data_IF_670602702655
#
_entry.id   IF_670602702655
#
_cell.length_a   1.000
_cell.length_b   1.000
_cell.length_c   1.000
_cell.angle_alpha   90.00
_cell.angle_beta   90.00
_cell.angle_gamma   90.00
#
_symmetry.space_group_name_H-M   'P 1'
#
loop_
_entity.id
_entity.type
_entity.pdbx_description
1 polymer ?
#
# COMPACT_ATOMS: atom_id res chain seq x y z
N UNK A 1 13.00 17.06 18.34
CA UNK A 1 12.03 17.65 18.40
C UNK A 1 11.55 18.32 17.62
N UNK A 2 10.83 17.80 16.33
CA UNK A 2 10.19 18.34 14.88
C UNK A 2 9.19 17.83 14.29
N UNK A 3 8.69 18.23 13.38
CA UNK A 3 7.72 17.46 12.06
C UNK A 3 8.42 17.93 10.67
N UNK A 4 8.13 16.84 9.80
CA UNK A 4 8.25 17.08 8.77
C UNK A 4 6.98 17.36 7.99
N UNK A 5 7.21 18.63 7.07
CA UNK A 5 6.02 18.90 6.24
C UNK A 5 5.88 18.43 4.73
N UNK A 6 4.57 17.60 4.54
CA UNK A 6 4.84 17.42 2.88
C UNK A 6 3.67 18.53 2.33
N UNK A 7 4.49 19.20 1.29
CA UNK A 7 3.89 20.45 0.79
C UNK A 7 3.91 19.61 -0.75
N UNK A 8 3.26 20.98 -1.55
CA UNK A 8 3.30 20.77 -3.25
C UNK A 8 4.35 20.47 -3.55
N UNK A 9 6.06 21.04 -3.43
CA UNK A 9 7.19 21.02 -3.66
C UNK A 9 7.82 19.97 -3.05
N UNK A 10 7.27 18.56 -2.18
CA UNK A 10 7.53 17.50 -1.92
C UNK A 10 8.16 16.43 -3.10
N UNK A 11 9.10 15.87 -3.02
CA UNK A 11 9.13 14.83 -4.24
C UNK A 11 9.86 13.65 -3.49
N UNK A 12 9.46 12.57 -4.96
CA UNK A 12 10.09 11.16 -4.28
C UNK A 12 11.79 11.05 -5.22
N UNK A 13 12.22 10.28 -4.13
CA UNK A 13 13.94 9.59 -4.63
C UNK A 13 13.34 8.24 -4.56
N UNK A 14 13.80 7.75 -6.48
CA UNK A 14 13.40 6.14 -6.24
C UNK A 14 14.32 6.00 -7.36
N UNK A 15 15.78 5.31 -7.20
CA UNK A 15 16.63 4.99 -8.17
C UNK A 15 16.76 3.71 -8.87
N UNK A 16 15.52 2.61 -8.23
CA UNK A 16 15.89 1.34 -8.74
C UNK A 16 13.73 1.31 -9.24
N UNK A 17 13.81 0.40 -10.19
CA UNK A 17 12.81 -0.12 -11.02
C UNK A 17 11.55 -0.34 -9.88
N UNK A 18 11.94 -1.05 -8.54
CA UNK A 18 10.78 -1.34 -7.66
C UNK A 18 10.85 -0.19 -6.88
N UNK A 19 11.63 1.17 -6.20
CA UNK A 19 11.13 1.71 -5.37
C UNK A 19 10.64 2.66 -6.20
N UNK A 20 11.13 2.95 -7.33
CA UNK A 20 10.04 3.59 -8.82
C UNK A 20 8.75 3.56 -8.55
N UNK A 21 8.06 1.71 -8.44
CA UNK A 21 6.74 1.24 -8.49
C UNK A 21 6.26 2.00 -7.46
N UNK A 22 6.76 1.60 -6.02
CA UNK A 22 6.23 1.92 -5.03
C UNK A 22 6.32 4.06 -4.81
N UNK A 23 7.34 4.35 -5.69
CA UNK A 23 6.70 5.95 -5.09
C UNK A 23 5.99 6.19 -6.07
N UNK A 24 5.63 5.77 -6.74
CA UNK A 24 4.71 6.24 -8.21
C UNK A 24 3.47 5.62 -7.68
N UNK A 25 3.09 4.31 -6.55
CA UNK A 25 2.05 3.93 -5.99
C UNK A 25 1.36 5.50 -5.01
N UNK A 26 2.29 5.52 -4.03
CA UNK A 26 2.20 6.59 -2.90
C UNK A 26 2.05 7.50 -3.63
N UNK A 27 2.48 8.75 -4.71
CA UNK A 27 2.55 9.81 -5.07
C UNK A 27 1.11 9.72 -5.65
N UNK A 28 0.09 9.18 -5.88
CA UNK A 28 -0.98 8.75 -6.31
C UNK A 28 -2.20 8.80 -5.30
N UNK A 29 -1.38 7.71 -4.21
CA UNK A 29 -2.06 7.83 -3.13
C UNK A 29 -2.49 8.99 -2.12
N UNK A 30 -1.33 9.97 -1.97
CA UNK A 30 -1.43 11.02 -1.61
C UNK A 30 -1.56 12.12 -2.64
N UNK A 31 -2.11 12.39 -3.67
CA UNK A 31 -2.49 13.20 -4.53
C UNK A 31 -3.71 12.71 -4.13
N UNK A 32 -5.01 12.24 -3.92
CA UNK A 32 -5.94 11.85 -3.62
C UNK A 32 -6.63 12.81 -2.35
N UNK A 33 -6.12 12.93 -1.41
CA UNK A 33 -6.93 13.86 -0.41
C UNK A 33 -5.86 15.20 -0.05
N UNK A 34 -4.53 14.99 -0.59
CA UNK A 34 -3.52 16.49 -0.59
C UNK A 34 -3.91 17.46 -1.75
N UNK A 35 -4.24 17.25 -2.99
CA UNK A 35 -4.07 17.33 -4.43
C UNK A 35 -2.51 17.96 -4.65
N UNK A 36 -1.88 17.24 -3.92
CA UNK A 36 -0.68 17.47 -4.69
C UNK A 36 0.06 16.57 -5.77
N UNK A 37 0.63 17.06 -7.01
CA UNK A 37 1.38 16.15 -7.63
C UNK A 37 2.64 16.11 -7.47
N UNK A 38 3.34 14.81 -6.58
CA UNK A 38 4.41 15.00 -5.76
C UNK A 38 5.27 14.20 -7.31
N UNK A 39 6.04 14.99 -7.58
CA UNK A 39 6.89 14.01 -8.83
C UNK A 39 8.21 13.20 -8.45
N UNK A 40 8.25 11.67 -9.12
CA UNK A 40 9.57 11.00 -8.36
C UNK A 40 10.73 11.03 -9.78
N UNK A 41 11.69 11.07 -9.19
CA UNK A 41 13.05 10.96 -9.27
C UNK A 41 13.73 10.14 -8.90
N UNK A 42 15.33 9.99 -9.85
CA UNK A 42 15.90 9.25 -9.80
C UNK A 42 17.27 9.67 -8.96
N UNK A 43 17.29 10.89 -8.79
CA UNK A 43 18.29 11.47 -7.89
C UNK A 43 18.09 12.24 -7.08
N UNK A 44 17.29 12.52 -7.25
CA UNK A 44 17.00 13.89 -5.60
C UNK A 44 15.67 13.87 -5.49
N UNK A 45 15.01 13.83 -3.92
CA UNK A 45 13.61 13.96 -3.74
C UNK A 45 13.92 14.25 -1.67
N UNK A 46 12.32 14.37 -1.41
CA UNK A 46 12.77 14.46 0.09
C UNK A 46 11.95 13.62 0.98
N UNK A 47 11.74 12.14 -0.50
CA UNK A 47 11.29 11.25 0.83
C UNK A 47 12.30 10.21 -0.56
N UNK A 48 13.05 9.54 0.33
CA UNK A 48 14.01 8.93 -0.69
C UNK A 48 13.65 7.53 -0.12
N UNK A 49 13.44 6.47 -1.22
CA UNK A 49 13.14 5.44 -1.10
C UNK A 49 14.99 3.98 -1.34
N UNK A 50 15.17 3.79 -0.65
CA UNK A 50 16.41 3.27 -0.65
C UNK A 50 16.09 1.51 -0.69
N UNK A 51 16.79 0.72 -1.49
CA UNK A 51 15.87 -0.37 -1.94
C UNK A 51 17.54 -1.30 -2.18
N UNK A 52 17.88 -1.45 -1.21
CA UNK A 52 19.22 -3.15 -1.44
C UNK A 52 19.39 -4.16 -0.80
N UNK A 53 19.13 -5.13 -2.20
CA UNK A 53 18.97 -6.51 -1.57
C UNK A 53 20.28 -7.55 -0.97
N UNK A 54 21.61 -6.48 -0.28
CA UNK A 54 22.36 -6.93 0.35
C UNK A 54 22.16 -6.59 1.93
N UNK A 55 21.21 -5.83 1.85
CA UNK A 55 20.55 -5.79 3.61
C UNK A 55 20.82 -7.16 4.07
N UNK A 56 20.79 -6.80 5.43
CA UNK A 56 20.77 -8.56 6.46
C UNK A 56 19.39 -7.55 7.22
N UNK A 57 18.35 -8.01 6.36
CA UNK A 57 17.21 -7.59 7.22
C UNK A 57 15.97 -8.49 6.54
N UNK A 58 15.12 -8.55 6.77
CA UNK A 58 13.62 -9.16 6.36
C UNK A 58 13.03 -8.59 5.20
N UNK A 59 12.77 -8.93 4.39
CA UNK A 59 12.65 -8.72 2.67
C UNK A 59 11.57 -7.73 3.26
N UNK A 60 10.36 -7.91 3.70
CA UNK A 60 9.06 -6.98 4.65
C UNK A 60 9.29 -6.05 5.36
N UNK A 61 10.85 -6.22 6.23
CA UNK A 61 11.63 -5.21 6.96
C UNK A 61 11.60 -3.86 6.07
N UNK A 62 11.78 -2.58 7.32
CA UNK A 62 11.67 -1.46 6.61
C UNK A 62 12.94 -0.82 8.30
N UNK A 63 13.59 0.14 7.86
CA UNK A 63 14.03 1.53 8.50
C UNK A 63 13.27 2.34 8.11
N UNK A 64 12.74 3.33 8.72
CA UNK A 64 12.31 4.74 8.31
C UNK A 64 12.78 5.62 9.16
N UNK A 65 13.31 6.69 8.69
CA UNK A 65 13.64 8.29 9.26
C UNK A 65 13.11 9.20 9.34
N UNK A 66 12.44 9.87 9.84
CA UNK A 66 11.91 11.07 9.60
C UNK A 66 12.76 11.97 10.44
N UNK A 67 12.83 13.41 9.50
CA UNK A 67 13.66 14.74 9.93
C UNK A 67 12.70 16.11 9.42
N UNK A 68 13.03 17.02 9.68
CA UNK A 68 12.08 18.19 9.38
C UNK A 68 12.63 18.17 7.94
N UNK A 69 13.69 17.50 6.64
CA UNK A 69 14.02 18.09 5.69
C UNK A 69 13.69 17.04 4.93
N UNK A 70 13.11 15.94 5.33
CA UNK A 70 12.86 15.02 4.40
C UNK A 70 12.59 13.64 5.25
N UNK A 71 12.25 12.42 4.56
CA UNK A 71 11.59 10.91 5.12
C UNK A 71 12.65 9.99 3.79
N UNK A 72 13.54 9.19 4.75
CA UNK A 72 14.23 8.07 4.16
C UNK A 72 13.73 6.69 4.52
N UNK A 73 13.39 5.88 3.63
CA UNK A 73 12.89 4.36 3.94
C UNK A 73 14.11 4.06 3.58
N UNK A 74 14.56 3.00 4.02
CA UNK A 74 15.67 1.99 4.04
C UNK A 74 15.30 0.17 3.67
N UNK A 75 15.19 -0.40 2.88
CA UNK A 75 14.40 -1.71 2.95
C UNK A 75 15.04 -2.46 2.33
N UNK A 76 15.34 -3.84 2.26
CA UNK A 76 15.55 -5.04 1.39
C UNK A 76 15.29 -5.29 0.03
N UNK A 77 13.93 -5.14 0.07
CA UNK A 77 12.70 -5.46 -1.03
C UNK A 77 11.79 -4.49 -0.94
N UNK A 78 10.88 -4.01 -2.24
CA UNK A 78 9.91 -3.46 -2.31
C UNK A 78 8.38 -3.50 -1.63
N UNK A 79 8.18 -4.70 -0.67
CA UNK A 79 7.46 -4.94 -0.29
C UNK A 79 8.01 -4.16 1.41
N UNK A 80 9.27 -4.12 1.87
CA UNK A 80 9.21 -3.66 2.87
C UNK A 80 9.26 -2.15 2.89
N UNK A 81 9.50 -1.47 1.51
CA UNK A 81 9.35 -0.14 1.36
C UNK A 81 8.39 0.50 1.11
N UNK A 82 7.16 -0.58 0.66
CA UNK A 82 5.84 0.22 0.67
C UNK A 82 5.35 -0.34 2.34
N UNK A 83 5.74 -1.24 3.00
CA UNK A 83 5.14 -1.06 4.44
C UNK A 83 5.85 0.06 5.30
N UNK A 84 7.26 0.82 5.04
CA UNK A 84 7.91 2.09 5.42
C UNK A 84 6.60 2.55 5.00
N UNK A 85 6.22 3.30 3.88
CA UNK A 85 5.41 4.17 3.32
C UNK A 85 3.87 4.00 3.91
N UNK A 86 3.63 2.51 4.07
CA UNK A 86 1.78 2.57 4.92
C UNK A 86 2.32 3.04 6.52
N UNK A 87 3.69 3.13 7.43
CA UNK A 87 3.82 3.57 8.11
C UNK A 87 3.93 4.81 8.22
N UNK A 88 4.22 5.99 7.01
CA UNK A 88 4.25 7.06 6.80
C UNK A 88 2.84 7.61 6.94
N UNK A 89 1.98 6.97 6.15
CA UNK A 89 0.42 7.80 5.98
C UNK A 89 -0.33 7.42 7.03
N UNK A 90 0.27 6.47 7.88
CA UNK A 90 -0.51 6.17 9.46
C UNK A 90 0.24 7.63 10.85
N UNK A 91 1.17 7.94 10.10
CA UNK A 91 2.28 9.13 11.01
C UNK A 91 1.57 10.60 10.21
N UNK A 92 0.68 10.78 9.02
CA UNK A 92 -0.34 11.74 8.61
C UNK A 92 -1.24 12.42 9.15
N UNK A 93 -1.85 12.99 9.15
CA UNK A 93 -2.86 13.51 9.78
C UNK A 93 -4.40 12.40 9.01
N UNK A 94 -5.21 12.09 9.84
CA UNK A 94 -6.15 11.09 9.57
C UNK A 94 -6.57 11.46 8.60
N UNK A 95 -6.96 12.81 7.75
CA UNK A 95 -7.66 13.08 6.64
C UNK A 95 -7.15 12.58 5.49
N UNK A 96 -5.43 11.83 5.44
CA UNK A 96 -4.96 11.50 4.29
C UNK A 96 -5.98 10.08 3.79
N UNK A 97 -6.69 9.81 4.64
CA UNK A 97 -7.66 8.81 4.14
C UNK A 97 -9.40 9.22 3.44
N UNK A 98 -8.76 10.66 3.13
CA UNK A 98 -9.93 11.21 2.46
C UNK A 98 -10.32 11.08 1.08
N UNK A 99 -11.82 10.89 0.53
CA UNK A 99 -11.56 10.51 -0.89
C UNK A 99 -11.75 11.82 -1.99
N UNK A 100 -11.03 12.79 -1.25
CA UNK A 100 -11.23 14.07 -2.29
C UNK A 100 -10.08 14.96 -1.24
N UNK A 101 -9.76 16.07 -1.79
CA UNK A 101 -8.73 17.43 -1.28
C UNK A 101 -9.37 18.07 0.07
N UNK A 102 -8.73 17.51 0.97
CA UNK A 102 -8.97 18.56 1.97
C UNK A 102 -7.75 19.30 2.47
N UNK A 103 -8.21 20.29 2.92
CA UNK A 103 -7.28 21.69 3.24
C UNK A 103 -6.72 21.22 5.03
N UNK A 104 -5.64 21.00 5.11
CA UNK A 104 -4.90 20.04 6.24
C UNK A 104 -3.74 20.83 6.69
N UNK A 105 -2.91 20.80 7.38
CA UNK A 105 -1.45 20.58 8.00
C UNK A 105 -0.99 19.25 7.59
N UNK A 106 -0.26 18.89 6.48
CA UNK A 106 0.21 17.42 6.03
C UNK A 106 1.55 17.71 7.17
N UNK A 107 1.28 17.68 8.20
CA UNK A 107 2.75 17.26 8.87
C UNK A 107 2.63 16.18 9.90
N UNK A 108 4.12 15.28 9.49
CA UNK A 108 4.16 14.39 10.51
C UNK A 108 5.56 14.41 11.63
N UNK A 109 5.37 13.77 12.73
CA UNK A 109 6.26 13.49 13.50
C UNK A 109 7.86 13.06 13.05
N UNK A 110 8.98 14.39 13.38
CA UNK A 110 10.21 13.73 13.38
C UNK A 110 10.84 12.13 13.93
N UNK A 111 10.80 10.92 13.79
CA UNK A 111 11.00 9.85 14.58
C UNK A 111 11.82 8.98 13.20
N UNK A 112 12.31 7.84 14.47
CA UNK A 112 13.33 6.92 13.41
C UNK A 112 12.24 5.65 13.86
N UNK A 113 12.10 4.69 13.21
CA UNK A 113 11.31 3.44 13.63
C UNK A 113 12.07 2.34 12.68
N UNK A 114 12.35 1.18 13.10
CA UNK A 114 12.67 -0.22 12.74
C UNK A 114 11.55 -1.16 12.95
N UNK A 115 11.39 -1.56 11.90
CA UNK A 115 10.39 -2.36 11.73
C UNK A 115 10.07 -3.96 11.09
N UNK A 116 9.93 -4.98 11.29
CA UNK A 116 9.60 -6.26 10.68
C UNK A 116 8.60 -7.26 10.98
N UNK A 117 7.83 -7.47 10.10
CA UNK A 117 6.50 -8.77 10.67
C UNK A 117 7.64 -9.91 11.52
N UNK A 118 6.43 -9.87 12.54
CA UNK A 118 6.97 -11.08 13.20
C UNK A 118 6.41 -12.70 13.20
N UNK A 119 5.26 -12.11 12.22
CA UNK A 119 4.53 -13.97 11.56
C UNK A 119 5.17 -13.59 9.74
N UNK A 120 5.35 -14.14 9.30
CA UNK A 120 5.59 -14.46 7.76
C UNK A 120 4.19 -14.73 6.93
N UNK A 121 3.40 -15.16 7.75
CA UNK A 121 2.02 -15.52 7.13
C UNK A 121 0.68 -14.46 7.94
N UNK A 122 0.25 -13.77 6.88
CA UNK A 122 -0.47 -12.90 7.75
C UNK A 122 -1.67 -12.65 6.20
N UNK A 123 -2.43 -13.95 6.50
CA UNK A 123 -3.76 -14.05 5.35
C UNK A 123 -5.11 -13.36 6.38
N UNK A 124 -5.86 -12.89 5.31
CA UNK A 124 -7.56 -12.78 5.47
C UNK A 124 -8.06 -13.81 3.68
N UNK A 125 -9.04 -14.28 4.62
CA UNK A 125 -9.63 -15.06 3.72
C UNK A 125 -11.04 -14.49 2.74
N UNK A 126 -11.10 -14.08 2.08
CA UNK A 126 -12.78 -13.73 1.41
C UNK A 126 -13.40 -14.69 0.75
N UNK A 127 -14.94 -14.44 1.04
CA UNK A 127 -15.21 -15.71 0.32
C UNK A 127 -16.79 -15.07 -0.26
N UNK A 128 -16.76 -14.59 -1.66
CA UNK A 128 -17.37 -14.28 -2.09
C UNK A 128 -18.68 -15.54 -3.14
N UNK A 129 -18.24 -16.52 -2.97
CA UNK A 129 -19.02 -17.81 -3.47
C UNK A 129 -20.53 -17.86 -2.34
N UNK A 130 -20.09 -17.91 -0.79
CA UNK A 130 -21.49 -17.89 0.05
C UNK A 130 -22.15 -16.75 0.17
N UNK A 131 -21.14 -15.83 0.04
CA UNK A 131 -21.57 -14.11 -0.28
C UNK A 131 -21.35 -13.23 -1.55
N UNK A 132 -21.88 -12.67 -2.04
CA UNK A 132 -21.32 -12.18 -3.35
C UNK A 132 -20.73 -11.16 -2.94
N UNK A 133 -19.35 -11.12 -3.46
CA UNK A 133 -19.10 -9.28 -3.39
C UNK A 133 -18.60 -8.75 -4.73
N UNK A 134 -18.86 -7.87 -4.55
CA UNK A 134 -19.01 -6.65 -5.94
C UNK A 134 -16.96 -6.31 -6.38
N UNK A 135 -16.47 -6.45 -7.05
CA UNK A 135 -15.41 -5.67 -7.68
C UNK A 135 -14.42 -4.73 -6.48
N UNK A 136 -15.68 -3.51 -6.28
CA UNK A 136 -15.49 -2.48 -5.39
C UNK A 136 -15.25 -2.66 -3.66
N UNK A 137 -15.77 -3.82 -4.00
CA UNK A 137 -15.81 -4.06 -2.27
C UNK A 137 -14.83 -5.32 -2.16
N UNK A 138 -14.13 -5.85 -3.06
CA UNK A 138 -12.90 -6.79 -3.07
C UNK A 138 -11.59 -5.83 -2.97
N UNK A 139 -11.78 -5.20 -4.16
CA UNK A 139 -10.71 -3.54 -3.90
C UNK A 139 -10.73 -3.03 -3.36
N UNK A 140 -11.35 -2.72 -2.23
CA UNK A 140 -11.14 -2.18 -0.55
C UNK A 140 -11.19 -3.07 0.30
N UNK A 141 -11.22 -4.17 0.07
CA UNK A 141 -10.78 -5.57 1.32
C UNK A 141 -9.49 -5.36 1.02
N UNK A 142 -8.65 -5.23 -0.07
CA UNK A 142 -7.25 -5.35 -0.47
C UNK A 142 -6.55 -4.23 0.07
N UNK A 143 -7.34 -3.02 -0.11
CA UNK A 143 -6.36 -1.74 0.23
C UNK A 143 -6.28 -1.74 1.80
N UNK A 144 -7.35 -2.36 2.44
CA UNK A 144 -7.15 -2.46 3.72
C UNK A 144 -6.17 -3.22 4.57
N UNK A 145 -6.24 -4.31 3.70
CA UNK A 145 -4.86 -5.52 3.80
C UNK A 145 -3.87 -4.60 3.92
N UNK A 146 -3.80 -3.79 2.79
CA UNK A 146 -2.16 -3.33 2.25
C UNK A 146 -2.10 -2.12 3.51
N UNK A 147 -2.86 -1.45 4.14
CA UNK A 147 -2.96 -0.85 5.13
C UNK A 147 -2.13 -1.22 6.80
N UNK A 148 -3.22 -2.71 6.59
CA UNK A 148 -2.46 -3.30 8.04
C UNK A 148 -1.56 -4.24 7.67
N UNK A 149 -0.56 -3.88 6.66
CA UNK A 149 0.52 -4.47 6.11
C UNK A 149 0.23 -6.79 6.19
N UNK A 150 -0.95 -6.95 6.26
CA UNK A 150 -1.37 -8.21 5.34
C UNK A 150 -1.01 -8.43 4.06
N UNK A 151 -0.25 -9.76 3.88
CA UNK A 151 0.54 -10.21 2.89
C UNK A 151 -0.03 -11.48 1.83
N UNK A 152 -0.99 -12.00 2.23
CA UNK A 152 -2.03 -13.18 1.96
C UNK A 152 -3.43 -12.79 1.72
N UNK A 153 -4.01 -12.87 0.49
CA UNK A 153 -5.23 -13.06 0.01
C UNK A 153 -6.04 -14.02 -0.20
N UNK A 154 -6.39 -15.02 0.44
CA UNK A 154 -7.02 -16.43 -0.03
C UNK A 154 -8.63 -15.37 -0.34
N UNK A 155 -8.62 -15.67 -1.76
CA UNK A 155 -9.70 -15.67 -2.46
C UNK A 155 -10.49 -16.74 -2.74
N UNK A 156 -11.66 -17.11 -2.10
CA UNK A 156 -12.11 -18.20 -2.39
C UNK A 156 -13.19 -17.95 -3.36
N UNK A 157 -13.14 -18.59 -4.75
CA UNK A 157 -13.93 -17.86 -5.98
C UNK A 157 -14.81 -19.29 -6.50
N UNK A 158 -14.75 -20.81 -5.78
CA UNK A 158 -15.31 -21.80 -6.28
C UNK A 158 -15.58 -23.01 -5.34
N UNK A 159 -17.15 -22.59 -5.10
CA UNK A 159 -18.56 -23.51 -4.50
C UNK A 159 -19.37 -23.79 -4.95
N UNK A 160 -20.20 -24.90 -4.71
CA UNK A 160 -21.37 -25.73 -4.91
C UNK A 160 -22.05 -24.29 -4.81
N UNK A 161 -22.20 -23.55 -3.70
CA UNK A 161 -23.26 -22.62 -3.22
C UNK A 161 -23.28 -20.84 -4.64
N UNK A 162 -21.91 -21.03 -5.16
CA UNK A 162 -21.76 -19.90 -5.79
C UNK A 162 -20.51 -19.76 -6.73
N UNK A 163 -20.66 -20.33 -7.76
CA UNK A 163 -19.19 -20.10 -8.80
C UNK A 163 -18.82 -18.59 -9.48
N UNK A 164 -17.33 -18.20 -8.62
CA UNK A 164 -17.32 -17.00 -9.21
C UNK A 164 -16.06 -16.75 -10.21
N UNK A 165 -15.63 -17.89 -10.77
CA UNK A 165 -14.75 -17.64 -11.76
C UNK A 165 -15.00 -18.17 -12.81
N UNK A 166 -14.98 -17.34 -13.86
CA UNK A 166 -15.36 -17.81 -15.60
C UNK A 166 -13.87 -18.86 -15.84
N UNK A 167 -14.72 -19.98 -16.34
CA UNK A 167 -14.21 -21.14 -17.33
C UNK A 167 -15.08 -20.76 -18.56
N UNK A 168 -14.08 -20.21 -19.80
CA UNK A 168 -14.53 -20.34 -20.99
C UNK A 168 -15.21 -21.83 -21.59
N UNK A 169 -14.41 -22.84 -21.46
CA UNK A 169 -14.38 -24.71 -21.72
C UNK A 169 -15.57 -24.79 -20.88
N UNK A 170 -16.55 -24.30 -20.20
CA UNK A 170 -16.84 -24.70 -19.03
C UNK A 170 -18.20 -23.67 -18.80
N UNK A 171 -18.46 -23.21 -19.73
CA UNK A 171 -19.53 -21.47 -19.76
C UNK A 171 -20.67 -21.53 -18.36
N UNK A 172 -21.35 -23.41 -18.29
CA UNK A 172 -22.61 -23.06 -17.59
C UNK A 172 -22.12 -23.24 -15.67
N UNK A 173 -20.68 -23.25 -15.34
CA UNK A 173 -20.22 -22.75 -14.41
C UNK A 173 -20.90 -21.67 -13.87
N UNK A 174 -20.66 -20.58 -15.08
CA UNK A 174 -21.20 -19.11 -14.79
C UNK A 174 -22.47 -18.75 -14.90
N UNK A 175 -22.81 -19.47 -16.02
CA UNK A 175 -24.05 -18.90 -16.45
C UNK A 175 -25.44 -19.86 -15.94
N UNK A 176 -25.32 -20.81 -14.62
CA UNK A 176 -26.00 -21.67 -13.80
C UNK A 176 -25.40 -21.65 -12.45
N UNK A 177 -24.06 -21.98 -12.38
CA UNK A 177 -23.17 -22.60 -11.15
C UNK A 177 -23.35 -20.48 -10.54
N UNK A 178 -23.12 -20.01 -11.05
CA UNK A 178 -23.23 -18.35 -9.92
C UNK A 178 -24.69 -17.89 -9.66
N UNK A 179 -25.79 -18.33 -10.24
CA UNK A 179 -26.74 -17.61 -10.05
C UNK A 179 -27.50 -18.93 -8.51
N UNK A 180 -27.82 -18.25 -7.49
CA UNK A 180 -28.79 -18.68 -6.36
C UNK A 180 -30.08 -18.23 -6.07
N UNK A 181 -30.78 -19.01 -6.29
CA UNK A 181 -32.22 -19.07 -5.82
C UNK A 181 -32.73 -18.61 -4.61
#
# INVERSE_FOLDING_TARGET
EGKFALTASTTFKAATPEAKTVAEFFANKLKTSTGFNLAVSETEGNIVLNIDPALEMNAEGYKLVVTPTGIEITAKAGAGAFYGMQTVLQLLPAEIESKSVVKTDWTLPCVTIEDAPRFAYRGLMCDPCRHFMTVEEVKRQIDVMAMLKINQFHWHLTEDQGWRIEIKKYPKLTEVGAVRT
#
